data_IF_917834078375
#
_entry.id   IF_917834078375
#
_cell.length_a   1.000
_cell.length_b   1.000
_cell.length_c   1.000
_cell.angle_alpha   90.00
_cell.angle_beta   90.00
_cell.angle_gamma   90.00
#
_symmetry.space_group_name_H-M   'P 1'
#
loop_
_entity.id
_entity.type
_entity.pdbx_description
1 polymer ?
#
# COMPACT_ATOMS: atom_id res chain seq x y z
N UNK A 1 -25.98 62.94 41.20
CA UNK A 1 -25.86 62.20 39.25
C UNK A 1 -24.11 62.17 39.61
N UNK A 2 -23.76 60.77 40.00
CA UNK A 2 -22.68 60.14 40.32
C UNK A 2 -22.53 59.25 38.37
N UNK A 3 -21.01 59.67 38.13
CA UNK A 3 -20.78 59.61 36.69
C UNK A 3 -20.67 57.20 36.98
N UNK A 4 -21.38 56.77 36.29
CA UNK A 4 -21.60 55.49 35.40
C UNK A 4 -20.37 55.34 34.37
N UNK A 5 -18.97 56.09 34.52
CA UNK A 5 -18.77 55.71 33.02
C UNK A 5 -17.12 54.63 34.13
N UNK A 6 -18.32 53.43 33.42
CA UNK A 6 -17.06 52.15 33.53
C UNK A 6 -17.02 51.49 31.93
N UNK A 7 -15.63 52.32 32.45
CA UNK A 7 -14.76 51.09 31.45
C UNK A 7 -14.87 50.52 30.05
N UNK A 8 -15.91 50.96 29.46
CA UNK A 8 -16.11 49.79 28.18
C UNK A 8 -15.21 49.33 27.13
N UNK A 9 -14.01 50.09 27.23
CA UNK A 9 -13.07 49.91 26.56
C UNK A 9 -12.09 48.93 27.33
N UNK A 10 -11.36 48.74 28.30
CA UNK A 10 -11.15 47.73 29.07
C UNK A 10 -11.38 46.56 28.86
N UNK A 11 -13.01 46.61 29.59
CA UNK A 11 -13.63 45.32 29.64
C UNK A 11 -13.70 44.30 28.21
N UNK A 12 -13.79 45.30 26.79
CA UNK A 12 -13.55 45.31 25.57
C UNK A 12 -12.24 44.42 24.95
N UNK A 13 -11.37 44.84 25.61
CA UNK A 13 -9.98 44.86 24.97
C UNK A 13 -9.51 43.41 25.91
N UNK A 14 -10.03 43.42 27.22
CA UNK A 14 -9.81 42.02 28.17
C UNK A 14 -10.73 40.59 27.50
N UNK A 15 -11.83 41.03 27.39
CA UNK A 15 -12.53 40.04 26.57
C UNK A 15 -12.44 39.45 24.93
N UNK A 16 -11.72 40.20 24.47
CA UNK A 16 -11.04 40.64 23.07
C UNK A 16 -9.58 39.50 23.44
N UNK A 17 -8.59 39.94 24.57
CA UNK A 17 -7.86 38.95 24.88
C UNK A 17 -8.00 37.39 25.62
N UNK A 18 -8.80 37.53 26.05
CA UNK A 18 -9.75 35.96 26.95
C UNK A 18 -10.37 35.07 25.71
N UNK A 19 -11.18 35.95 24.60
CA UNK A 19 -11.24 35.39 23.84
C UNK A 19 -9.92 34.57 22.48
N UNK A 20 -9.27 35.61 22.27
CA UNK A 20 -7.87 35.20 21.42
C UNK A 20 -6.93 33.97 22.02
N UNK A 21 -6.84 33.89 23.53
CA UNK A 21 -6.18 33.00 24.09
C UNK A 21 -7.19 31.71 24.48
N UNK A 22 -8.55 32.08 24.13
CA UNK A 22 -9.56 30.62 23.93
C UNK A 22 -9.32 29.67 23.25
N UNK A 23 -9.45 31.00 22.12
CA UNK A 23 -9.31 30.09 20.68
C UNK A 23 -8.04 29.72 20.30
N UNK A 24 -6.92 30.62 20.69
CA UNK A 24 -5.52 29.75 20.59
C UNK A 24 -5.35 28.05 20.88
N UNK A 25 -6.10 28.32 22.85
CA UNK A 25 -6.06 27.25 23.26
C UNK A 25 -6.95 25.86 22.78
N UNK A 26 -7.86 26.26 21.71
CA UNK A 26 -8.79 25.46 21.07
C UNK A 26 -8.10 24.74 19.63
N UNK A 27 -7.62 25.63 19.07
CA UNK A 27 -6.20 25.47 17.85
C UNK A 27 -5.24 24.56 18.54
N UNK A 28 -4.35 24.95 19.46
CA UNK A 28 -3.68 24.04 19.80
C UNK A 28 -3.99 22.76 20.28
N UNK A 29 -5.37 22.45 21.05
CA UNK A 29 -5.92 20.91 21.00
C UNK A 29 -6.67 20.07 19.82
N UNK A 30 -6.80 21.53 19.04
CA UNK A 30 -7.13 20.23 17.99
C UNK A 30 -6.15 20.47 17.29
N UNK A 31 -4.97 21.04 16.79
CA UNK A 31 -3.33 20.70 16.34
C UNK A 31 -3.00 19.25 16.72
N UNK A 32 -3.11 19.38 18.00
CA UNK A 32 -2.59 18.19 18.97
C UNK A 32 -3.36 17.18 18.78
N UNK A 33 -4.49 16.80 18.25
CA UNK A 33 -5.40 15.73 18.14
C UNK A 33 -5.09 15.08 16.69
N UNK A 34 -5.34 16.26 15.61
CA UNK A 34 -4.82 16.09 13.87
C UNK A 34 -3.47 15.24 14.33
N UNK A 35 -2.52 15.70 15.15
CA UNK A 35 -0.93 14.79 15.25
C UNK A 35 -0.68 13.47 16.12
N UNK A 36 -1.75 13.34 16.80
CA UNK A 36 -1.45 11.86 17.86
C UNK A 36 -2.42 10.75 17.01
N UNK A 37 -3.69 11.60 16.56
CA UNK A 37 -4.77 10.48 15.95
C UNK A 37 -3.92 9.54 14.63
N UNK A 38 -3.33 9.77 14.08
CA UNK A 38 -2.48 9.09 13.36
C UNK A 38 -1.19 8.10 13.47
N UNK A 39 -0.84 8.86 14.74
CA UNK A 39 0.39 8.08 15.54
C UNK A 39 -0.02 6.95 16.14
N UNK A 40 -1.27 7.24 16.77
CA UNK A 40 -2.29 5.86 17.89
C UNK A 40 -2.73 4.86 16.86
N UNK A 41 -3.04 5.18 15.86
CA UNK A 41 -4.07 4.59 14.92
C UNK A 41 -2.99 3.72 14.00
N UNK A 42 -1.86 4.09 13.54
CA UNK A 42 -0.89 3.98 12.93
C UNK A 42 -0.10 2.67 14.19
N UNK A 43 0.01 3.00 15.48
CA UNK A 43 0.50 2.34 16.68
C UNK A 43 -0.40 0.63 16.85
N UNK A 44 -2.07 1.27 16.32
CA UNK A 44 -3.04 -0.08 17.03
C UNK A 44 -3.02 -0.74 15.59
N UNK A 45 -2.96 -0.24 14.35
CA UNK A 45 -3.23 -1.28 13.15
C UNK A 45 -2.03 -2.16 13.54
N UNK A 46 -0.48 -1.37 13.05
CA UNK A 46 0.66 -2.26 13.20
C UNK A 46 1.13 -3.21 14.31
N UNK A 47 0.64 -3.06 15.50
CA UNK A 47 1.00 -3.49 16.51
C UNK A 47 -0.35 -4.41 17.18
N UNK A 48 -1.30 -4.28 17.44
CA UNK A 48 -2.45 -4.60 18.58
C UNK A 48 -3.50 -5.27 17.43
N UNK A 49 -3.84 -4.62 16.48
CA UNK A 49 -5.09 -5.43 15.43
C UNK A 49 -4.51 -6.09 14.06
N UNK A 50 -2.98 -5.51 13.85
CA UNK A 50 -2.54 -5.79 12.49
C UNK A 50 -2.80 -7.17 12.17
N UNK A 51 -2.77 -8.33 12.97
CA UNK A 51 -2.91 -9.82 12.42
C UNK A 51 -4.35 -10.08 12.88
N UNK A 52 -5.10 -9.08 13.09
CA UNK A 52 -6.73 -9.52 13.12
C UNK A 52 -7.37 -10.17 11.46
N UNK A 53 -7.95 -10.85 11.48
CA UNK A 53 -8.33 -11.77 10.46
C UNK A 53 -9.74 -10.79 9.52
N UNK A 54 -10.07 -9.98 10.06
CA UNK A 54 -10.67 -8.76 9.42
C UNK A 54 -10.35 -7.82 8.74
N UNK A 55 -9.13 -7.54 9.14
CA UNK A 55 -8.00 -6.41 8.09
C UNK A 55 -8.01 -6.64 6.74
N UNK A 56 -7.77 -8.38 6.74
CA UNK A 56 -6.83 -8.92 5.50
C UNK A 56 -8.07 -10.11 5.19
N UNK A 57 -8.06 -10.38 3.91
CA UNK A 57 -9.27 -10.73 3.71
C UNK A 57 -9.13 -12.61 3.34
N UNK A 58 -10.36 -13.40 3.42
CA UNK A 58 -9.83 -15.03 3.79
C UNK A 58 -8.83 -15.88 2.80
N UNK A 59 -8.92 -15.01 1.67
CA UNK A 59 -8.31 -15.69 0.59
C UNK A 59 -6.97 -15.06 0.96
N UNK A 60 -6.33 -13.75 1.20
CA UNK A 60 -5.01 -13.31 1.61
C UNK A 60 -4.27 -14.18 2.87
N UNK A 61 -5.32 -14.52 3.86
CA UNK A 61 -4.92 -15.37 5.19
C UNK A 61 -4.58 -16.61 5.06
N UNK A 62 -5.04 -17.12 4.10
CA UNK A 62 -5.10 -18.90 3.48
C UNK A 62 -4.04 -18.82 2.53
N UNK A 63 -3.98 -18.46 1.42
CA UNK A 63 -2.65 -18.00 0.72
C UNK A 63 -1.29 -19.10 1.32
N UNK A 64 -1.26 -19.56 0.29
CA UNK A 64 0.16 -20.30 0.82
C UNK A 64 1.12 -20.19 -0.19
N UNK A 65 0.72 -19.53 -1.77
CA UNK A 65 1.63 -19.27 -2.74
C UNK A 65 0.98 -17.56 -3.29
N UNK A 66 1.36 -16.64 -2.86
CA UNK A 66 1.36 -15.02 -2.96
C UNK A 66 2.18 -14.63 -4.19
N UNK A 67 1.74 -14.58 -5.64
CA UNK A 67 1.97 -13.63 -6.32
C UNK A 67 2.07 -12.59 -6.28
N UNK A 68 3.03 -11.37 -6.24
CA UNK A 68 2.95 -9.65 -6.94
C UNK A 68 3.63 -9.34 -7.86
N UNK A 69 2.43 -8.85 -9.02
CA UNK A 69 2.92 -8.50 -10.59
C UNK A 69 3.10 -6.76 -10.04
N UNK A 70 4.53 -6.76 -11.04
CA UNK A 70 4.60 -5.02 -11.16
C UNK A 70 4.95 -4.96 -12.70
N UNK A 71 5.38 -3.68 -12.25
CA UNK A 71 5.76 -3.56 -14.15
C UNK A 71 7.72 -3.23 -14.01
N UNK A 72 8.31 -2.20 -13.26
CA UNK A 72 9.55 -2.46 -13.39
C UNK A 72 9.83 -2.70 -12.07
N UNK A 73 11.45 -3.17 -11.71
CA UNK A 73 12.15 -3.24 -10.69
C UNK A 73 12.47 -2.01 -9.45
N UNK A 74 12.04 -1.95 -8.53
CA UNK A 74 11.87 -0.79 -7.04
C UNK A 74 10.42 -1.25 -7.22
N UNK A 75 9.17 -1.27 -7.68
CA UNK A 75 7.72 -1.09 -7.43
C UNK A 75 7.35 -1.80 -6.20
N UNK A 76 8.13 -2.89 -6.05
CA UNK A 76 7.92 -4.03 -4.90
C UNK A 76 7.91 -3.17 -3.36
N UNK A 77 9.14 -2.56 -3.53
CA UNK A 77 10.05 -1.89 -2.20
C UNK A 77 8.88 -0.36 -1.77
N UNK A 78 8.61 0.03 -2.94
CA UNK A 78 7.70 1.70 -3.08
C UNK A 78 6.62 1.70 -3.01
N UNK A 79 6.05 0.42 -3.25
CA UNK A 79 4.74 0.39 -3.22
C UNK A 79 3.85 -0.30 -2.46
N UNK A 80 4.18 -1.87 -2.48
CA UNK A 80 3.70 -3.04 -2.02
C UNK A 80 4.46 -3.81 -0.71
N UNK A 81 5.54 -3.06 -0.19
CA UNK A 81 6.17 -3.59 1.00
C UNK A 81 5.38 -3.71 2.11
N UNK A 82 4.89 -2.79 2.94
CA UNK A 82 3.50 -3.02 3.53
C UNK A 82 2.62 -4.43 3.10
N UNK A 83 2.21 -4.31 1.76
CA UNK A 83 1.64 -5.63 1.76
C UNK A 83 2.12 -6.85 1.99
N UNK A 84 3.49 -6.87 1.15
CA UNK A 84 4.11 -8.14 1.09
C UNK A 84 4.74 -8.50 2.34
N UNK A 85 5.10 -7.85 3.43
CA UNK A 85 5.39 -8.16 4.85
C UNK A 85 4.57 -8.24 5.76
N UNK A 86 3.17 -7.54 5.66
CA UNK A 86 2.00 -8.30 5.75
C UNK A 86 1.81 -8.88 5.87
N UNK A 87 1.74 -10.03 4.54
CA UNK A 87 0.83 -11.30 4.24
C UNK A 87 2.06 -12.36 4.88
N UNK A 88 3.51 -11.74 4.49
CA UNK A 88 4.72 -13.16 4.52
C UNK A 88 4.67 -13.28 5.96
N UNK A 89 4.97 -12.04 6.65
CA UNK A 89 5.23 -12.31 8.49
C UNK A 89 4.21 -13.03 8.94
N UNK A 90 3.36 -12.92 8.67
CA UNK A 90 2.23 -13.72 9.31
C UNK A 90 2.42 -15.09 9.66
N UNK A 91 2.59 -16.13 8.94
CA UNK A 91 2.76 -17.60 8.33
C UNK A 91 4.50 -17.86 7.56
N UNK A 92 5.57 -18.33 8.45
CA UNK A 92 6.64 -18.53 7.66
C UNK A 92 6.54 -19.74 6.54
N UNK A 93 5.44 -20.15 6.01
CA UNK A 93 5.27 -21.00 5.03
C UNK A 93 4.50 -20.48 4.64
N UNK A 94 4.08 -19.68 4.04
CA UNK A 94 3.83 -18.54 2.74
C UNK A 94 4.72 -18.55 2.22
N UNK A 95 4.90 -18.71 0.71
CA UNK A 95 5.88 -18.67 0.00
C UNK A 95 5.53 -17.51 -0.98
N UNK A 96 6.14 -16.43 -0.74
CA UNK A 96 5.90 -14.66 -1.89
C UNK A 96 6.40 -15.25 -2.85
N UNK A 97 5.91 -14.74 -4.22
CA UNK A 97 6.43 -14.77 -5.42
C UNK A 97 6.35 -13.21 -5.96
N UNK A 98 7.38 -12.91 -6.66
CA UNK A 98 7.25 -11.72 -7.29
C UNK A 98 7.63 -11.75 -8.96
N UNK A 99 7.02 -11.11 -9.20
CA UNK A 99 6.71 -11.00 -11.59
C UNK A 99 6.82 -9.82 -11.87
N UNK A 100 8.57 -9.50 -12.48
CA UNK A 100 8.09 -8.07 -12.61
C UNK A 100 8.18 -8.09 -13.80
N UNK A 101 7.22 -7.05 -15.04
CA UNK A 101 6.86 -7.68 -16.70
C UNK A 101 8.55 -7.06 -17.36
N UNK A 102 9.49 -6.23 -16.73
CA UNK A 102 10.14 -5.57 -17.49
C UNK A 102 11.34 -5.49 -16.73
N UNK A 103 12.63 -5.78 -16.94
CA UNK A 103 13.64 -4.82 -16.28
C UNK A 103 13.99 -3.94 -15.77
N UNK A 104 13.47 -3.08 -16.49
CA UNK A 104 13.34 -1.57 -16.41
C UNK A 104 14.50 -1.30 -17.27
N UNK A 105 14.73 -1.92 -18.34
CA UNK A 105 16.51 -0.74 -18.84
C UNK A 105 15.97 0.13 -20.34
N UNK A 106 14.87 0.89 -19.67
CA UNK A 106 14.76 2.45 -20.20
C UNK A 106 16.09 3.06 -20.38
N UNK A 107 17.24 2.88 -19.54
CA UNK A 107 18.44 3.90 -19.55
C UNK A 107 19.68 2.37 -19.72
N UNK A 108 19.49 1.42 -20.22
CA UNK A 108 19.87 0.27 -20.42
C UNK A 108 21.43 -0.34 -19.11
N UNK A 109 20.14 -0.14 -18.12
CA UNK A 109 20.46 -0.72 -16.59
C UNK A 109 20.16 -2.20 -15.74
N UNK A 110 19.28 -2.77 -17.01
CA UNK A 110 18.39 -3.71 -17.04
C UNK A 110 18.68 -4.96 -16.26
N UNK A 111 20.23 -5.46 -16.60
CA UNK A 111 21.03 -6.37 -15.45
C UNK A 111 21.38 -6.08 -14.62
N UNK A 112 21.55 -4.99 -14.31
CA UNK A 112 21.96 -4.61 -13.05
C UNK A 112 20.83 -4.37 -11.93
N UNK A 113 19.59 -3.82 -12.73
CA UNK A 113 18.35 -4.09 -12.41
C UNK A 113 18.07 -5.05 -11.93
N UNK A 114 18.12 -6.14 -12.70
CA UNK A 114 17.42 -7.64 -12.44
C UNK A 114 18.79 -8.34 -10.97
N UNK A 115 19.58 -7.77 -11.05
CA UNK A 115 20.50 -8.20 -9.90
C UNK A 115 19.93 -7.46 -8.47
N UNK A 116 20.12 -6.14 -8.30
CA UNK A 116 19.20 -5.63 -7.59
C UNK A 116 18.04 -6.08 -7.02
N UNK A 117 17.02 -6.39 -7.72
CA UNK A 117 15.74 -6.85 -7.57
C UNK A 117 16.22 -8.22 -6.59
N UNK A 118 16.78 -9.08 -7.03
CA UNK A 118 17.01 -10.19 -5.84
C UNK A 118 17.57 -10.06 -3.97
N UNK A 119 18.62 -8.89 -4.27
CA UNK A 119 18.49 -8.48 -3.12
C UNK A 119 17.43 -7.82 -2.07
N UNK A 120 16.47 -7.39 -2.97
CA UNK A 120 15.36 -6.41 -2.44
C UNK A 120 13.81 -7.48 -2.31
N UNK A 121 13.77 -8.31 -3.09
CA UNK A 121 13.16 -9.61 -2.70
C UNK A 121 13.58 -10.66 -1.41
N UNK A 122 14.91 -10.06 -1.42
CA UNK A 122 15.67 -10.93 -0.56
C UNK A 122 15.25 -10.57 1.30
N UNK A 123 15.49 -8.96 1.30
CA UNK A 123 15.00 -8.26 2.33
C UNK A 123 13.29 -8.10 2.95
N UNK A 124 12.35 -8.25 1.72
CA UNK A 124 10.97 -8.45 1.87
C UNK A 124 11.09 -10.10 1.84
N UNK A 125 11.37 -11.10 2.24
CA UNK A 125 10.88 -12.24 2.12
C UNK A 125 10.83 -13.18 1.25
N UNK A 126 10.78 -12.71 0.09
CA UNK A 126 10.30 -13.61 -1.04
C UNK A 126 11.52 -14.30 -1.62
N UNK A 127 11.95 -15.88 -2.12
CA UNK A 127 12.93 -16.58 -1.81
C UNK A 127 13.29 -16.29 -3.99
N UNK A 128 14.65 -15.67 -4.13
CA UNK A 128 15.57 -15.14 -5.14
C UNK A 128 14.61 -16.32 -6.11
N UNK A 129 14.58 -17.30 -6.07
CA UNK A 129 13.94 -18.07 -6.91
C UNK A 129 12.38 -18.44 -7.52
N UNK A 130 11.84 -16.98 -6.69
CA UNK A 130 10.13 -16.79 -6.96
C UNK A 130 10.28 -15.10 -7.30
N UNK A 131 11.36 -14.56 -7.85
CA UNK A 131 11.47 -13.08 -7.62
C UNK A 131 12.37 -12.83 -9.37
N UNK A 132 11.48 -12.79 -10.60
CA UNK A 132 11.76 -12.59 -11.86
C UNK A 132 11.30 -11.38 -12.34
N UNK A 133 11.96 -10.94 -13.04
CA UNK A 133 12.28 -9.75 -13.81
C UNK A 133 12.52 -10.16 -15.58
N UNK A 134 11.41 -10.11 -16.40
CA UNK A 134 11.18 -10.31 -17.48
C UNK A 134 11.69 -9.65 -18.64
N UNK A 135 12.44 -10.07 -19.29
CA UNK A 135 13.20 -9.32 -20.36
C UNK A 135 12.54 -9.42 -21.78
N UNK A 136 11.27 -8.47 -21.95
CA UNK A 136 10.63 -9.33 -23.52
C UNK A 136 10.79 -7.69 -24.16
N UNK A 137 11.33 -8.03 -25.46
CA UNK A 137 11.09 -6.96 -26.94
C UNK A 137 10.00 -6.25 -26.34
N UNK A 138 8.75 -6.65 -26.14
CA UNK A 138 7.11 -6.07 -26.46
C UNK A 138 6.90 -5.14 -24.83
N UNK A 139 7.96 -5.39 -23.84
CA UNK A 139 7.66 -5.41 -22.29
C UNK A 139 8.52 -4.05 -21.82
N UNK A 140 9.25 -3.38 -23.00
CA UNK A 140 10.55 -2.34 -23.05
C UNK A 140 10.24 -1.34 -21.57
N UNK A 141 10.86 -0.69 -20.83
CA UNK A 141 10.15 0.33 -19.65
C UNK A 141 9.81 1.57 -20.86
N UNK A 142 8.93 2.13 -21.02
CA UNK A 142 8.96 2.87 -22.02
C UNK A 142 7.36 3.47 -21.12
N UNK A 143 7.45 5.02 -20.65
CA UNK A 143 6.42 6.03 -19.74
C UNK A 143 5.28 6.16 -20.57
N UNK A 144 5.48 6.18 -21.98
CA UNK A 144 4.53 6.39 -23.25
C UNK A 144 3.81 5.29 -24.06
N UNK A 145 4.06 4.22 -23.69
CA UNK A 145 3.70 2.98 -24.47
C UNK A 145 2.89 2.02 -23.65
N UNK A 146 1.52 2.27 -23.96
CA UNK A 146 0.61 0.99 -23.36
C UNK A 146 1.21 -0.42 -23.86
N UNK A 147 1.54 -1.04 -22.70
CA UNK A 147 1.92 -2.81 -22.98
C UNK A 147 1.22 -3.73 -23.26
N UNK A 148 1.18 -4.75 -24.18
CA UNK A 148 -0.13 -5.66 -24.65
C UNK A 148 -0.10 -6.38 -23.63
N UNK A 149 -1.44 -6.31 -23.54
CA UNK A 149 -2.24 -6.71 -22.59
C UNK A 149 -2.25 -8.49 -22.25
N UNK A 150 -2.39 -9.00 -23.05
CA UNK A 150 -2.73 -10.12 -24.15
C UNK A 150 -1.07 -11.22 -23.52
N UNK A 151 -0.15 -10.48 -24.03
CA UNK A 151 0.97 -10.94 -23.38
C UNK A 151 1.24 -10.92 -21.85
N UNK A 152 0.83 -10.20 -21.42
CA UNK A 152 1.07 -9.20 -19.90
C UNK A 152 0.07 -11.10 -19.31
N UNK A 153 -1.07 -11.16 -19.61
CA UNK A 153 -2.17 -12.04 -19.12
C UNK A 153 -1.67 -13.35 -19.00
N UNK A 154 -0.79 -13.95 -20.56
CA UNK A 154 -0.13 -15.40 -20.89
C UNK A 154 0.97 -15.59 -19.78
N UNK A 155 1.96 -14.11 -19.49
CA UNK A 155 2.82 -14.57 -18.99
C UNK A 155 2.92 -14.57 -16.95
N UNK A 156 1.68 -13.42 -16.99
CA UNK A 156 1.49 -13.87 -15.50
C UNK A 156 0.56 -15.49 -15.00
N UNK A 157 -0.56 -15.99 -16.18
CA UNK A 157 -0.98 -17.44 -16.22
C UNK A 157 0.21 -18.49 -16.66
N UNK A 158 1.53 -18.11 -17.07
CA UNK A 158 2.36 -19.14 -16.82
C UNK A 158 3.47 -18.83 -15.78
N UNK A 159 3.27 -18.13 -14.53
CA UNK A 159 3.63 -18.12 -13.57
C UNK A 159 2.95 -18.44 -12.58
N UNK A 160 1.63 -18.04 -12.88
CA UNK A 160 0.72 -18.56 -11.40
C UNK A 160 0.62 -20.28 -11.90
N UNK A 161 0.65 -21.04 -12.95
CA UNK A 161 0.66 -22.62 -12.88
C UNK A 161 2.27 -22.86 -12.39
N UNK A 162 3.43 -22.52 -12.82
CA UNK A 162 4.96 -22.53 -12.83
C UNK A 162 4.86 -23.08 -10.89
N UNK A 163 4.24 -21.66 -10.49
CA UNK A 163 4.71 -21.19 -8.63
C UNK A 163 3.43 -21.71 -8.00
N UNK A 164 2.16 -22.38 -8.40
CA UNK A 164 0.90 -22.95 -7.73
C UNK A 164 0.54 -21.89 -6.90
N UNK A 165 0.04 -20.65 -7.57
CA UNK A 165 -0.50 -19.60 -6.98
C UNK A 165 -1.57 -19.49 -6.70
N UNK A 166 -1.35 -19.09 -5.69
CA UNK A 166 -3.40 -19.36 -5.07
C UNK A 166 -3.66 -18.08 -4.36
N UNK A 167 -3.01 -16.84 -4.31
CA UNK A 167 -3.44 -15.32 -4.64
C UNK A 167 -2.90 -13.96 -5.07
N UNK A 168 -3.25 -13.28 -6.21
CA UNK A 168 -2.38 -12.15 -6.78
C UNK A 168 -2.75 -11.16 -6.02
N UNK A 169 -1.46 -10.20 -6.32
CA UNK A 169 -1.50 -8.71 -5.76
C UNK A 169 -0.81 -7.97 -6.97
N UNK A 170 -1.55 -7.05 -7.48
CA UNK A 170 -0.85 -6.01 -8.08
C UNK A 170 -1.21 -4.34 -8.46
N UNK A 171 -1.52 -3.51 -9.35
CA UNK A 171 -1.75 -2.14 -9.10
C UNK A 171 -3.10 -2.00 -9.71
N UNK A 172 -4.10 -0.87 -8.86
CA UNK A 172 -5.08 -0.78 -9.32
C UNK A 172 -4.94 0.49 -10.92
N UNK A 173 -6.12 0.31 -11.64
CA UNK A 173 -6.31 1.38 -12.79
C UNK A 173 -5.66 2.28 -12.55
N UNK A 174 -5.45 2.75 -11.61
CA UNK A 174 -4.39 4.04 -11.59
C UNK A 174 -2.61 4.33 -11.45
N UNK A 175 -2.43 2.94 -11.27
CA UNK A 175 -1.11 2.33 -11.52
C UNK A 175 -0.03 3.53 -10.52
N UNK A 176 -1.21 3.89 -9.41
CA UNK A 176 -0.51 4.84 -8.08
C UNK A 176 0.41 6.03 -8.77
N UNK A 177 1.06 5.98 -9.60
CA UNK A 177 1.71 7.65 -10.29
C UNK A 177 0.71 7.67 -11.52
N UNK A 178 -0.37 7.25 -11.89
CA UNK A 178 -0.41 7.00 -13.32
C UNK A 178 0.63 6.59 -14.41
N UNK A 179 1.54 5.70 -13.91
CA UNK A 179 2.52 5.39 -15.00
C UNK A 179 1.76 4.12 -16.03
N UNK A 180 1.91 4.80 -17.40
CA UNK A 180 1.39 3.80 -18.05
C UNK A 180 1.59 2.15 -18.01
N UNK A 181 2.57 1.22 -17.68
CA UNK A 181 3.11 0.01 -17.65
C UNK A 181 2.15 -0.29 -16.47
N UNK A 182 2.21 0.48 -15.12
CA UNK A 182 1.54 0.29 -14.12
C UNK A 182 0.01 -0.17 -14.71
N UNK A 183 -0.51 0.83 -15.54
CA UNK A 183 -1.75 0.65 -15.54
C UNK A 183 -2.21 -0.67 -16.68
N UNK A 184 -1.09 -0.86 -17.15
CA UNK A 184 -0.99 -1.70 -18.15
C UNK A 184 -1.35 -3.22 -17.51
N UNK A 185 -0.26 -3.21 -16.90
CA UNK A 185 -0.39 -4.33 -15.83
C UNK A 185 -1.87 -4.63 -15.01
N UNK A 186 -2.27 -3.89 -14.42
CA UNK A 186 -3.37 -3.56 -13.83
C UNK A 186 -4.48 -4.59 -15.06
N UNK A 187 -4.66 -3.66 -15.83
CA UNK A 187 -5.75 -4.02 -16.85
C UNK A 187 -5.52 -5.71 -17.56
N UNK A 188 -4.13 -6.18 -17.44
CA UNK A 188 -3.54 -7.28 -17.85
C UNK A 188 -4.27 -8.50 -16.82
N UNK A 189 -4.06 -8.07 -15.85
CA UNK A 189 -4.37 -8.57 -14.72
C UNK A 189 -5.94 -8.95 -13.99
N UNK A 190 -6.52 -7.85 -14.60
CA UNK A 190 -7.97 -8.00 -14.36
C UNK A 190 -8.74 -8.36 -15.55
N UNK A 191 -8.00 -8.65 -16.28
CA UNK A 191 -8.71 -9.13 -17.97
C UNK A 191 -8.60 -10.87 -17.34
N UNK A 192 -7.69 -11.08 -16.75
CA UNK A 192 -7.49 -12.74 -16.60
C UNK A 192 -8.11 -13.08 -15.82
N UNK A 193 -8.18 -12.60 -14.32
CA UNK A 193 -9.14 -12.83 -13.14
C UNK A 193 -10.81 -12.59 -13.72
N UNK A 194 -11.48 -12.10 -14.48
CA UNK A 194 -12.35 -11.28 -14.79
C UNK A 194 -12.84 -12.52 -15.99
N UNK A 195 -11.91 -13.14 -17.03
CA UNK A 195 -11.97 -13.87 -17.77
C UNK A 195 -11.93 -15.04 -17.53
N UNK A 196 -11.20 -16.12 -16.57
CA UNK A 196 -11.01 -17.07 -16.65
C UNK A 196 -11.31 -17.50 -15.02
N UNK A 197 -12.20 -18.28 -14.91
CA UNK A 197 -12.82 -18.82 -13.58
C UNK A 197 -11.49 -19.80 -12.49
N UNK A 198 -10.55 -20.33 -13.01
CA UNK A 198 -9.69 -20.76 -12.77
C UNK A 198 -8.12 -19.81 -12.31
N UNK A 199 -8.24 -18.27 -12.37
CA UNK A 199 -7.43 -17.60 -11.93
C UNK A 199 -7.62 -17.25 -10.45
N UNK A 200 -6.60 -16.79 -9.85
CA UNK A 200 -6.60 -17.00 -8.38
C UNK A 200 -7.56 -15.90 -7.98
N UNK A 201 -7.98 -15.67 -6.69
CA UNK A 201 -8.26 -14.14 -6.14
C UNK A 201 -7.57 -13.01 -6.13
N UNK A 202 -7.73 -12.38 -6.61
CA UNK A 202 -6.60 -11.28 -7.11
C UNK A 202 -7.20 -10.07 -6.29
N UNK A 203 -6.03 -8.90 -5.79
CA UNK A 203 -5.93 -7.60 -5.32
C UNK A 203 -5.25 -6.75 -5.74
N UNK A 204 -5.68 -5.29 -6.06
CA UNK A 204 -5.28 -4.32 -5.60
C UNK A 204 -4.90 -3.17 -5.21
N UNK A 205 -3.15 -2.69 -5.47
CA UNK A 205 -3.31 -1.86 -4.34
C UNK A 205 -3.89 -0.08 -5.07
N UNK A 206 -4.53 0.32 -3.93
CA UNK A 206 -5.54 1.31 -4.25
C UNK A 206 -4.88 2.94 -4.86
N UNK A 207 -4.96 3.57 -5.99
CA UNK A 207 -4.26 4.65 -6.21
C UNK A 207 -5.08 5.60 -5.11
N UNK A 208 -4.35 6.56 -4.85
CA UNK A 208 -4.70 7.53 -3.82
C UNK A 208 -3.95 9.15 -4.47
N UNK A 209 -4.73 10.30 -4.54
CA UNK A 209 -4.63 11.81 -4.95
C UNK A 209 -3.15 12.06 -4.26
N UNK A 210 -2.26 12.81 -5.36
CA UNK A 210 -1.22 13.29 -5.05
C UNK A 210 -0.71 13.60 -3.67
N UNK A 211 -1.47 14.24 -2.93
CA UNK A 211 -1.55 15.46 -1.36
C UNK A 211 -1.65 14.07 -0.68
N UNK A 212 -2.36 12.86 -0.82
CA UNK A 212 -2.62 12.04 0.18
C UNK A 212 -1.71 11.02 0.30
N UNK A 213 -1.05 10.79 -1.00
CA UNK A 213 0.18 9.96 -1.16
C UNK A 213 1.70 10.36 -0.36
N UNK A 214 1.55 11.65 -0.30
CA UNK A 214 3.08 12.59 0.53
C UNK A 214 2.73 12.97 1.98
N UNK A 215 1.44 12.88 2.24
CA UNK A 215 1.52 13.18 3.71
C UNK A 215 1.59 12.23 4.39
N UNK A 216 2.45 11.32 4.76
CA UNK A 216 2.61 10.32 5.63
C UNK A 216 1.70 9.72 6.28
N UNK A 217 2.08 9.42 7.27
CA UNK A 217 0.50 8.91 8.32
C UNK A 217 -0.92 9.42 8.58
N UNK A 218 -1.09 10.85 8.13
CA UNK A 218 -2.09 12.06 8.20
C UNK A 218 -3.33 11.22 7.20
N UNK A 219 -3.03 10.34 5.77
CA UNK A 219 -4.42 9.54 5.62
C UNK A 219 -3.82 8.41 5.70
N UNK A 220 -4.28 8.17 7.07
CA UNK A 220 -4.50 6.74 7.96
C UNK A 220 -5.74 6.71 8.27
N UNK A 221 -5.83 8.01 8.83
CA UNK A 221 -7.53 8.06 9.14
C UNK A 221 -8.11 8.31 8.35
N UNK A 222 -8.32 8.89 7.10
CA UNK A 222 -9.28 9.36 5.99
C UNK A 222 -9.13 7.24 5.55
N UNK A 223 -8.30 6.90 5.82
CA UNK A 223 -8.33 5.47 4.63
C UNK A 223 -9.27 4.67 5.91
N UNK A 224 -8.86 4.24 7.18
CA UNK A 224 -9.26 3.77 8.22
C UNK A 224 -10.70 3.86 8.60
N UNK A 225 -11.50 5.24 8.33
CA UNK A 225 -13.08 5.35 8.38
C UNK A 225 -13.71 3.79 7.59
N UNK A 226 -13.02 3.43 6.08
CA UNK A 226 -13.82 2.54 5.59
C UNK A 226 -13.21 0.99 6.40
N UNK A 227 -12.06 1.17 7.46
CA UNK A 227 -12.36 -0.09 8.30
C UNK A 227 -13.21 -0.03 9.65
N UNK A 228 -13.54 1.09 9.67
CA UNK A 228 -13.89 1.49 11.38
C UNK A 228 -14.72 0.85 11.89
N UNK A 229 -15.25 -0.13 11.58
CA UNK A 229 -16.30 -1.34 12.06
C UNK A 229 -15.27 -2.46 12.56
N UNK A 230 -14.55 -2.95 11.49
CA UNK A 230 -13.44 -3.90 11.86
C UNK A 230 -12.18 -3.69 12.44
N UNK A 231 -11.80 -2.49 12.23
CA UNK A 231 -10.78 -1.77 13.90
C UNK A 231 -11.95 -2.20 15.04
N UNK A 232 -12.57 -1.74 15.18
CA UNK A 232 -13.18 -1.17 16.60
C UNK A 232 -13.79 -3.14 16.57
N UNK A 233 -14.08 -4.00 16.30
CA UNK A 233 -14.35 -5.25 16.21
C UNK A 233 -13.28 -5.66 16.83
N UNK A 234 -12.20 -5.39 16.14
CA UNK A 234 -10.96 -6.04 15.75
C UNK A 234 -10.15 -5.90 17.46
N UNK A 235 -10.71 -4.67 18.09
CA UNK A 235 -9.83 -3.45 19.61
C UNK A 235 -10.91 -5.01 20.43
N UNK A 236 -12.23 -5.05 20.46
CA UNK A 236 -12.85 -5.59 21.71
C UNK A 236 -13.33 -7.27 21.78
N UNK A 237 -13.06 -7.77 20.50
CA UNK A 237 -13.44 -9.44 20.22
C UNK A 237 -12.76 -10.02 18.99
N UNK A 238 -11.27 -10.04 19.32
CA UNK A 238 -10.03 -10.35 18.42
C UNK A 238 -10.54 -11.78 17.60
N UNK A 239 -10.32 -11.58 16.60
CA UNK A 239 -10.85 -12.95 15.28
C UNK A 239 -9.43 -13.55 15.19
N UNK A 240 -9.11 -14.87 14.76
CA UNK A 240 -7.80 -15.61 13.90
C UNK A 240 -8.48 -15.85 12.74
N UNK A 241 -10.25 -16.18 12.59
CA UNK A 241 -11.00 -16.59 11.62
C UNK A 241 -11.43 -15.30 10.69
N UNK A 242 -11.57 -15.10 9.23
CA UNK A 242 -12.09 -14.32 8.74
C UNK A 242 -13.39 -14.83 8.21
N UNK A 243 -14.66 -14.00 8.57
CA UNK A 243 -15.52 -14.34 7.96
C UNK A 243 -15.62 -14.28 6.66
N UNK A 244 -16.57 -14.99 5.44
CA UNK A 244 -16.55 -14.35 4.15
C UNK A 244 -17.19 -13.04 3.39
N UNK A 245 -17.81 -12.71 4.48
CA UNK A 245 -18.67 -11.31 4.54
C UNK A 245 -17.53 -10.57 3.98
N UNK A 246 -15.95 -10.33 4.88
CA UNK A 246 -15.06 -9.49 5.02
C UNK A 246 -13.79 -9.37 3.97
N UNK A 247 -14.10 -10.26 2.94
CA UNK A 247 -13.74 -10.48 1.35
C UNK A 247 -12.97 -8.91 0.68
N UNK A 248 -13.83 -7.76 0.32
CA UNK A 248 -13.31 -7.28 -0.41
C UNK A 248 -12.21 -6.70 -0.63
N UNK A 249 -12.08 -6.07 0.81
CA UNK A 249 -10.84 -5.02 1.11
C UNK A 249 -9.73 -5.16 2.44
N UNK A 250 -8.85 -4.70 2.56
CA UNK A 250 -7.47 -5.08 2.97
C UNK A 250 -7.08 -4.19 3.62
N UNK A 251 -6.84 -3.63 4.91
CA UNK A 251 -5.36 -2.49 5.63
C UNK A 251 -4.67 -3.16 5.66
N UNK A 252 -3.17 -2.95 5.64
CA UNK A 252 -2.28 -3.48 6.02
C UNK A 252 -1.34 -2.35 5.99
N UNK A 253 -0.72 -2.44 7.85
CA UNK A 253 -0.30 -1.61 7.88
C UNK A 253 1.64 -2.15 9.30
N UNK A 254 2.47 -1.05 8.20
CA UNK A 254 3.74 -1.29 8.28
C UNK A 254 4.13 -1.47 9.72
N UNK A 255 5.14 -2.49 10.72
CA UNK A 255 5.91 -2.33 11.94
C UNK A 255 6.71 -1.40 11.71
N UNK A 256 7.60 -1.05 12.80
CA UNK A 256 9.14 0.09 12.58
C UNK A 256 9.86 -0.73 11.90
N UNK A 257 9.72 -2.38 12.45
CA UNK A 257 10.74 -3.29 11.63
C UNK A 257 10.26 -3.73 10.21
N UNK A 258 9.03 -3.93 9.76
CA UNK A 258 8.76 -3.89 8.40
C UNK A 258 9.19 -2.62 7.75
N UNK A 259 8.95 -1.70 8.21
CA UNK A 259 9.79 -0.29 7.76
C UNK A 259 10.78 -0.33 7.42
N UNK A 260 11.65 -0.89 8.63
CA UNK A 260 13.40 -0.80 8.37
C UNK A 260 13.83 -1.94 7.12
N UNK A 261 12.81 -3.06 6.92
CA UNK A 261 13.15 -4.01 6.24
C UNK A 261 12.81 -4.08 4.31
N UNK A 262 11.91 -2.55 4.33
CA UNK A 262 11.43 -1.93 3.61
C UNK A 262 11.83 -0.88 2.99
N UNK A 263 12.87 -0.36 3.55
CA UNK A 263 14.60 0.73 3.32
C UNK A 263 15.40 -0.12 2.75
N UNK A 264 15.79 -1.19 3.99
CA UNK A 264 16.75 -2.38 3.14
C UNK A 264 16.60 -2.95 1.56
N UNK A 265 15.31 -3.02 1.38
CA UNK A 265 14.81 -3.82 0.23
C UNK A 265 14.99 -2.29 -0.79
N UNK A 266 14.47 -0.77 -0.54
CA UNK A 266 15.14 -0.11 -1.23
C UNK A 266 16.56 0.13 -1.46
N UNK A 267 17.33 0.12 -0.13
CA UNK A 267 18.85 0.36 -0.30
C UNK A 267 19.52 -0.63 -1.32
N UNK A 268 18.99 -1.67 -2.09
CA UNK A 268 19.09 -2.88 -2.62
C UNK A 268 19.47 -2.03 -4.15
N UNK A 269 18.43 -1.03 -4.66
CA UNK A 269 18.31 -0.85 -5.87
C UNK A 269 19.63 0.88 -6.21
N UNK A 270 20.44 0.57 -6.26
CA UNK A 270 21.75 1.36 -6.14
C UNK A 270 21.11 2.07 -7.52
N UNK A 271 21.16 1.55 -8.46
CA UNK A 271 21.14 2.11 -9.65
C UNK A 271 19.55 2.91 -9.85
N UNK A 272 18.74 3.15 -9.12
CA UNK A 272 17.60 3.81 -9.14
C UNK A 272 17.48 4.41 -7.53
N UNK A 273 18.70 4.70 -6.82
CA UNK A 273 18.49 5.97 -5.94
C UNK A 273 18.89 7.20 -6.44
N UNK A 274 17.92 8.12 -5.93
CA UNK A 274 17.73 9.43 -6.42
C UNK A 274 17.28 10.13 -5.30
N UNK A 275 17.06 11.08 -4.84
CA UNK A 275 16.87 12.30 -3.56
C UNK A 275 15.43 12.42 -3.49
N UNK A 276 14.79 12.52 -4.83
CA UNK A 276 13.15 12.01 -4.98
C UNK A 276 12.65 10.95 -4.09
N UNK A 277 12.90 9.74 -4.65
CA UNK A 277 12.97 8.55 -3.97
C UNK A 277 13.22 8.49 -2.45
N UNK A 278 14.08 9.34 -1.68
CA UNK A 278 14.39 9.23 -0.58
C UNK A 278 13.10 10.02 0.30
N UNK A 279 13.05 10.93 0.05
CA UNK A 279 11.78 12.06 0.03
C UNK A 279 10.56 10.54 0.26
N UNK A 280 9.89 10.14 -1.11
CA UNK A 280 9.17 9.45 -0.94
C UNK A 280 9.17 8.30 -0.06
N UNK A 281 10.22 7.36 0.15
CA UNK A 281 10.57 6.12 1.23
C UNK A 281 10.65 6.68 2.97
N UNK A 282 10.22 8.27 3.05
CA UNK A 282 9.71 8.79 4.34
C UNK A 282 8.35 9.42 4.31
N UNK A 283 7.63 9.92 3.15
CA UNK A 283 6.47 10.73 3.18
C UNK A 283 5.62 10.04 2.58
N UNK A 284 5.98 9.26 1.67
CA UNK A 284 4.66 8.25 0.70
C UNK A 284 3.72 7.28 1.83
N UNK A 285 2.73 7.62 2.23
CA UNK A 285 1.90 6.43 2.30
C UNK A 285 2.51 4.80 2.13
N UNK A 286 2.61 4.84 0.81
CA UNK A 286 2.49 3.52 0.46
C UNK A 286 4.11 2.66 1.19
N UNK A 287 4.84 3.47 2.05
CA UNK A 287 6.06 2.50 2.70
C UNK A 287 5.21 2.36 4.22
N UNK A 288 4.17 2.89 4.40
CA UNK A 288 3.95 2.97 6.00
C UNK A 288 2.53 2.27 5.99
N UNK A 289 1.65 2.11 4.76
CA UNK A 289 0.61 1.27 4.60
C UNK A 289 -0.27 1.13 3.90
N UNK A 290 -0.67 0.14 3.24
CA UNK A 290 -1.73 -0.13 1.76
C UNK A 290 -3.14 -0.33 2.12
N UNK A 291 -3.98 0.03 1.25
CA UNK A 291 -5.48 -0.40 1.01
C UNK A 291 -5.17 -1.29 -0.25
N UNK A 292 -6.05 -2.35 -0.08
CA UNK A 292 -6.38 -3.07 -1.13
C UNK A 292 -7.61 -2.98 -1.75
N UNK A 293 -8.23 -3.17 -2.67
CA UNK A 293 -9.32 -3.84 -3.25
C UNK A 293 -9.54 -5.07 -3.96
N UNK A 294 -10.40 -5.94 -3.73
CA UNK A 294 -10.79 -7.32 -4.61
C UNK A 294 -11.19 -7.18 -5.79
N UNK A 295 -10.17 -7.71 -7.10
CA UNK A 295 -11.08 -7.23 -8.26
C UNK A 295 -12.03 -8.61 -8.16
N UNK A 296 -13.21 -8.22 -8.91
CA UNK A 296 -14.46 -8.81 -8.97
C UNK A 296 -13.93 -9.87 -9.96
N UNK A 297 -14.78 -11.10 -9.49
CA UNK A 297 -14.53 -12.65 -9.76
C UNK A 297 -15.56 -12.56 -11.31
N UNK A 298 -15.40 -13.39 -12.29
CA UNK A 298 -16.77 -13.97 -13.02
C UNK A 298 -17.64 -13.74 -12.18
N UNK A 299 -18.76 -13.28 -12.76
CA UNK A 299 -20.31 -13.81 -12.15
C UNK A 299 -20.70 -13.16 -10.63
N UNK A 300 -19.71 -12.17 -9.96
CA UNK A 300 -19.72 -11.45 -8.93
C UNK A 300 -20.27 -10.13 -9.22
N UNK A 301 -21.30 -9.69 -9.38
CA UNK A 301 -22.10 -8.68 -9.53
C UNK A 301 -21.60 -7.39 -8.12
N UNK A 302 -21.47 -6.21 -8.98
CA UNK A 302 -21.15 -5.24 -8.37
C UNK A 302 -21.76 -4.94 -7.13
#
# INVERSE_FOLDING_TARGET
MARKIRDSTIFKACHWFVGTRSRRRALLRVAVVILIIPLVLQWLLAYVVGRDARLLPPELLQAKNVLIVTAHPDDECLFFSPTILGILDRNRAINGGLLVMSTGNNYGLGETRKQELKGSCSALRINPSRCEALDHPSLQDNPKVWWDTELIKSKVKEYVEKWEVDAIITFDEGGVSGHINHRAVSAAVSEYVVGDEKAPPAYKLVTTAVLRKYTFLFDLPLTALSFSWRIITAVFYPSEKASPEVSSKALIANTWHRYQRTRNAFASHDSQYSWDRHLYMILSRYVWFNDLKRIPAKGMAS
#
